data_IF_768530052488
#
_entry.id   IF_768530052488
#
_cell.length_a   1.000
_cell.length_b   1.000
_cell.length_c   1.000
_cell.angle_alpha   90.00
_cell.angle_beta   90.00
_cell.angle_gamma   90.00
#
_symmetry.space_group_name_H-M   'P 1'
#
loop_
_entity.id
_entity.type
_entity.pdbx_description
1 polymer ?
#
# COMPACT_ATOMS: atom_id res chain seq x y z
N UNK A 1 -14.87 22.82 -2.20
CA UNK A 1 -14.33 22.70 -2.27
C UNK A 1 -14.13 22.41 -2.59
N UNK A 2 -13.66 22.19 -2.78
CA UNK A 2 -13.66 21.59 -2.57
C UNK A 2 -12.70 21.09 -2.70
N UNK A 3 -12.73 20.98 -3.32
CA UNK A 3 -12.72 20.71 -3.34
C UNK A 3 -11.75 20.04 -3.80
N UNK A 4 -11.53 20.14 -3.48
CA UNK A 4 -10.89 19.14 -4.04
C UNK A 4 -10.66 18.95 -5.01
N UNK A 5 -10.66 19.11 -5.01
CA UNK A 5 -9.91 18.61 -5.52
C UNK A 5 -9.32 18.20 -5.75
N UNK A 6 -8.86 18.77 -6.51
CA UNK A 6 -8.00 18.67 -6.71
C UNK A 6 -7.70 18.59 -6.51
N UNK A 7 -7.45 18.91 -5.38
CA UNK A 7 -6.69 18.57 -4.80
C UNK A 7 -6.47 17.17 -4.65
N UNK A 8 -7.20 17.10 -4.59
CA UNK A 8 -7.21 15.59 -4.43
C UNK A 8 -5.90 15.13 -5.21
N UNK A 9 -5.52 15.11 -5.54
CA UNK A 9 -4.36 14.12 -5.66
C UNK A 9 -3.47 14.07 -4.95
N UNK A 10 -3.72 15.63 -3.90
CA UNK A 10 -2.79 15.47 -3.13
C UNK A 10 -2.79 14.51 -1.53
N UNK A 11 -3.79 13.91 -1.98
CA UNK A 11 -4.60 13.32 -0.39
C UNK A 11 -4.17 11.79 -0.41
N UNK A 12 -3.23 11.52 0.54
CA UNK A 12 -2.71 10.21 0.29
C UNK A 12 -3.92 8.74 0.56
N UNK A 13 -3.58 7.69 0.04
CA UNK A 13 -4.65 6.91 0.03
C UNK A 13 -3.96 5.61 1.03
N UNK A 14 -4.63 5.15 1.91
CA UNK A 14 -4.04 4.07 2.25
C UNK A 14 -5.00 2.94 1.91
N UNK A 15 -4.48 1.55 2.08
CA UNK A 15 -5.38 0.57 2.00
C UNK A 15 -5.33 -0.48 2.99
N UNK A 16 -6.28 -1.41 3.04
CA UNK A 16 -5.75 -2.37 4.29
C UNK A 16 -5.29 -3.92 3.70
N UNK A 17 -5.97 -4.74 4.24
CA UNK A 17 -4.70 -6.21 3.72
C UNK A 17 -5.74 -6.54 2.44
N UNK A 18 -6.82 -6.16 2.67
CA UNK A 18 -7.87 -6.97 1.62
C UNK A 18 -8.06 -6.13 0.59
N UNK A 19 -8.02 -5.09 0.39
CA UNK A 19 -7.39 -4.26 -0.67
C UNK A 19 -5.99 -4.10 -1.41
N UNK A 20 -5.32 -4.02 -0.58
CA UNK A 20 -4.00 -4.86 -1.19
C UNK A 20 -3.96 -6.24 -2.06
N UNK A 21 -4.28 -7.12 -1.23
CA UNK A 21 -4.50 -8.40 -1.77
C UNK A 21 -5.29 -8.07 -3.42
N UNK A 22 -6.36 -7.40 -3.50
CA UNK A 22 -7.25 -7.27 -4.82
C UNK A 22 -5.96 -6.43 -5.46
N UNK A 23 -5.35 -5.67 -5.42
CA UNK A 23 -4.76 -4.51 -5.93
C UNK A 23 -3.34 -5.65 -6.32
N UNK A 24 -2.55 -5.87 -5.70
CA UNK A 24 -1.58 -7.16 -6.30
C UNK A 24 -1.96 -8.77 -6.38
N UNK A 25 -3.27 -8.90 -6.19
CA UNK A 25 -3.71 -10.03 -6.67
C UNK A 25 -2.55 -11.02 -5.71
N UNK A 26 -2.76 -10.94 -4.81
CA UNK A 26 -1.65 -12.01 -4.08
C UNK A 26 -2.79 -12.16 -2.71
N UNK A 27 -2.41 -13.66 -2.47
CA UNK A 27 -3.35 -13.86 -1.26
C UNK A 27 -2.89 -13.25 -0.18
N UNK A 28 -4.22 -12.70 0.67
CA UNK A 28 -3.88 -12.35 2.34
C UNK A 28 -3.09 -12.45 2.96
N UNK A 29 -3.13 -14.20 3.21
CA UNK A 29 -2.02 -14.70 3.95
C UNK A 29 -0.82 -14.32 3.18
N UNK A 30 -0.08 -14.10 2.60
CA UNK A 30 0.98 -14.03 1.99
C UNK A 30 1.59 -12.46 2.10
N UNK A 31 0.85 -11.49 2.15
CA UNK A 31 1.03 -10.20 2.13
C UNK A 31 1.03 -10.26 3.87
N UNK A 32 0.52 -10.88 4.60
CA UNK A 32 0.65 -10.98 6.18
C UNK A 32 1.96 -12.04 6.63
N UNK A 33 2.40 -12.73 6.22
CA UNK A 33 3.73 -13.20 5.99
C UNK A 33 5.29 -11.98 5.29
N UNK A 34 4.53 -11.35 4.75
CA UNK A 34 5.97 -10.05 4.06
C UNK A 34 5.79 -8.98 5.03
N UNK A 35 4.51 -8.78 5.84
CA UNK A 35 4.71 -7.72 6.75
C UNK A 35 5.10 -8.31 7.82
N UNK A 36 5.06 -9.53 8.40
CA UNK A 36 5.63 -10.26 9.52
C UNK A 36 7.27 -10.45 9.61
N UNK A 37 7.72 -10.43 7.80
CA UNK A 37 9.29 -10.22 7.70
C UNK A 37 9.70 -9.12 7.12
N UNK A 38 9.22 -8.26 7.13
CA UNK A 38 9.33 -6.62 7.08
C UNK A 38 9.61 -6.49 5.58
N UNK A 39 9.19 -7.17 4.50
CA UNK A 39 9.95 -7.21 3.55
C UNK A 39 8.32 -6.29 2.54
N UNK A 40 7.60 -5.75 2.87
CA UNK A 40 6.76 -4.29 2.19
C UNK A 40 6.29 -3.66 2.90
N UNK A 41 6.56 -2.55 2.34
CA UNK A 41 6.11 -1.37 2.98
C UNK A 41 4.84 -1.21 4.05
N UNK A 42 4.53 -0.85 5.02
CA UNK A 42 3.41 -1.02 5.32
C UNK A 42 3.49 -0.11 7.26
N UNK A 43 2.36 0.31 7.30
CA UNK A 43 1.85 1.43 8.58
C UNK A 43 1.32 0.96 9.28
N UNK A 44 1.61 1.52 10.78
CA UNK A 44 0.30 1.46 11.94
C UNK A 44 -0.66 1.99 12.29
N UNK A 45 -2.02 1.47 11.96
CA UNK A 45 -3.04 2.81 12.61
C UNK A 45 -3.98 2.62 13.87
N UNK A 46 -3.26 2.55 15.20
CA UNK A 46 -3.82 1.81 16.39
C UNK A 46 -3.19 0.23 15.88
N UNK A 47 -4.23 -0.85 16.13
CA UNK A 47 -3.59 -1.90 16.15
C UNK A 47 -3.74 -2.36 14.59
N UNK A 48 -4.18 -1.59 13.13
CA UNK A 48 -4.52 -1.88 12.55
C UNK A 48 -2.92 -1.69 10.98
N UNK A 49 -3.15 -2.72 10.36
CA UNK A 49 -2.13 -2.40 9.59
C UNK A 49 -2.76 -2.33 8.23
N UNK A 50 -1.67 -1.24 7.34
CA UNK A 50 -1.90 -0.43 6.74
C UNK A 50 -1.26 -0.14 5.68
N UNK A 51 -1.21 -0.02 4.45
CA UNK A 51 -0.31 0.29 3.41
C UNK A 51 -0.70 1.78 2.59
N UNK A 52 0.45 2.51 2.40
CA UNK A 52 0.25 3.64 1.63
C UNK A 52 0.43 3.52 0.50
N UNK A 53 -0.16 3.68 -0.60
CA UNK A 53 -0.61 3.25 -1.93
C UNK A 53 0.83 3.64 -2.79
N UNK A 54 1.22 4.83 -2.54
CA UNK A 54 2.60 5.42 -3.48
C UNK A 54 3.54 4.58 -2.99
N UNK A 55 3.79 4.52 -1.31
CA UNK A 55 4.45 3.38 -1.09
C UNK A 55 4.63 2.22 -1.80
N UNK A 56 3.88 1.33 -1.95
CA UNK A 56 3.59 0.14 -2.49
C UNK A 56 3.79 0.40 -4.14
N UNK A 57 3.44 1.51 -4.85
CA UNK A 57 3.56 1.59 -6.08
C UNK A 57 4.90 1.48 -6.68
N UNK A 58 5.46 2.39 -5.51
CA UNK A 58 7.27 2.45 -5.72
C UNK A 58 8.29 1.04 -5.47
N UNK A 59 7.28 0.44 -4.50
CA UNK A 59 8.05 -1.22 -4.10
C UNK A 59 8.20 -1.67 -5.21
N UNK A 60 6.89 -2.01 -6.17
CA UNK A 60 6.64 -2.87 -7.21
C UNK A 60 6.99 -2.42 -8.38
N UNK A 61 8.00 -1.31 -8.30
CA UNK A 61 8.55 -0.60 -9.77
C UNK A 61 9.43 -1.57 -10.33
N UNK A 62 9.12 -1.88 -11.94
CA UNK A 62 10.15 -2.61 -12.24
C UNK A 62 11.62 -3.02 -12.06
N UNK A 63 12.38 -3.12 -11.99
CA UNK A 63 13.59 -3.26 -11.62
C UNK A 63 14.51 -3.27 -13.02
N UNK A 64 14.77 -1.83 -13.04
CA UNK A 64 16.07 -1.68 -13.80
C UNK A 64 17.28 -1.77 -14.86
N UNK A 65 17.83 -2.05 -13.55
CA UNK A 65 19.34 -2.36 -13.39
C UNK A 65 19.44 -3.39 -13.93
N UNK A 66 19.86 -4.06 -14.29
CA UNK A 66 19.67 -5.18 -14.25
C UNK A 66 20.75 -5.86 -14.85
#
# INVERSE_FOLDING_TARGET
>A
MFTNRESTNAAPRFLNVKELSELLRIKTRTIYEMVSQGRIPYRKAGDRTIFLLDEILEWTRPNEKR
#
